data_IF_882128303598
#
_entry.id   IF_882128303598
#
_cell.length_a   1.000
_cell.length_b   1.000
_cell.length_c   1.000
_cell.angle_alpha   90.00
_cell.angle_beta   90.00
_cell.angle_gamma   90.00
#
_symmetry.space_group_name_H-M   'P 1'
#
loop_
_entity.id
_entity.type
_entity.pdbx_description
1 polymer ?
#
# COMPACT_ATOMS: atom_id res chain seq x y z
N UNK A 1 -9.63 11.31 55.21
CA UNK A 1 -9.11 11.63 53.70
C UNK A 1 -7.97 10.59 53.22
N UNK A 2 -7.67 10.15 53.29
CA UNK A 2 -6.40 9.30 53.02
C UNK A 2 -6.69 7.73 51.96
N UNK A 3 -7.64 7.76 50.77
CA UNK A 3 -8.04 6.63 50.46
C UNK A 3 -7.96 6.36 49.12
N UNK A 4 -7.67 7.54 48.04
CA UNK A 4 -8.13 7.77 46.61
C UNK A 4 -7.27 7.56 45.65
N UNK A 5 -6.38 7.65 46.28
CA UNK A 5 -5.19 8.06 45.16
C UNK A 5 -4.22 6.54 44.77
N UNK A 6 -4.75 5.37 45.38
CA UNK A 6 -3.46 4.17 44.86
C UNK A 6 -4.32 3.38 43.41
N UNK A 7 -5.58 3.62 42.84
CA UNK A 7 -6.35 2.75 42.11
C UNK A 7 -5.99 2.90 41.04
N UNK A 8 -5.58 4.45 40.59
CA UNK A 8 -5.16 4.84 39.34
C UNK A 8 -4.29 4.17 38.64
N UNK A 9 -2.97 3.99 39.36
CA UNK A 9 -1.83 3.61 39.09
C UNK A 9 -1.27 1.79 38.66
N UNK A 10 -2.73 1.20 39.20
CA UNK A 10 -2.69 -0.20 39.16
C UNK A 10 -4.03 -0.53 37.34
N UNK A 11 -4.15 0.18 36.63
CA UNK A 11 -4.77 0.40 35.65
C UNK A 11 -4.03 0.57 34.56
N UNK A 12 -2.84 1.08 34.55
CA UNK A 12 -1.88 1.88 33.19
C UNK A 12 -0.85 0.45 33.20
N UNK A 13 -0.62 -0.51 34.52
CA UNK A 13 0.62 -1.59 34.55
C UNK A 13 -0.36 -2.45 34.26
N UNK A 14 -1.20 -2.53 34.03
CA UNK A 14 -1.96 -4.20 33.17
C UNK A 14 -2.11 -4.52 32.00
N UNK A 15 -2.08 -3.24 31.16
CA UNK A 15 -2.23 -3.41 29.53
C UNK A 15 -0.90 -3.29 29.01
N UNK A 16 0.41 -3.37 28.84
CA UNK A 16 1.63 -3.25 28.90
C UNK A 16 1.93 -5.20 29.26
N UNK A 17 1.35 -6.14 29.04
CA UNK A 17 1.96 -7.06 29.26
C UNK A 17 1.36 -8.06 28.97
N UNK A 18 0.55 -8.05 27.46
CA UNK A 18 -0.15 -9.19 26.60
C UNK A 18 0.05 -9.09 24.86
N UNK A 19 1.29 -8.36 24.87
CA UNK A 19 1.11 -8.23 23.45
C UNK A 19 2.87 -8.71 23.03
N UNK A 20 3.60 -9.23 23.77
CA UNK A 20 4.85 -10.42 23.28
C UNK A 20 4.96 -11.28 23.14
N UNK A 21 3.98 -11.93 21.83
CA UNK A 21 4.43 -13.32 21.65
C UNK A 21 4.87 -13.24 19.65
N UNK A 22 4.75 -12.09 18.74
CA UNK A 22 5.23 -12.49 17.56
C UNK A 22 5.36 -10.95 16.67
N UNK A 23 6.24 -10.70 16.73
CA UNK A 23 7.12 -9.13 15.98
C UNK A 23 6.79 -8.21 16.97
N UNK A 24 7.52 -7.17 16.34
CA UNK A 24 7.13 -5.57 16.66
C UNK A 24 5.54 -5.30 16.69
N UNK A 25 5.10 -3.89 17.39
CA UNK A 25 3.72 -3.74 17.65
C UNK A 25 3.61 -2.80 15.74
N UNK A 26 2.09 -3.50 15.59
CA UNK A 26 1.47 -2.75 14.15
C UNK A 26 1.95 -1.58 14.73
N UNK A 27 2.20 -0.52 14.25
CA UNK A 27 1.97 1.06 14.45
C UNK A 27 1.09 1.51 13.22
N UNK A 28 0.06 0.61 13.06
CA UNK A 28 -0.86 1.12 12.38
C UNK A 28 -2.63 0.85 13.13
N UNK A 29 -2.82 2.22 14.35
CA UNK A 29 -4.64 2.18 14.24
C UNK A 29 -4.87 3.18 12.84
N UNK A 30 -6.31 2.28 12.75
CA UNK A 30 -6.85 3.06 12.19
C UNK A 30 -8.45 3.85 12.09
N UNK A 31 -8.76 4.47 11.84
CA UNK A 31 -10.08 5.21 11.96
C UNK A 31 -10.89 4.06 10.93
N UNK A 32 -12.62 4.84 11.48
CA UNK A 32 -13.51 3.79 10.89
C UNK A 32 -13.26 4.44 8.86
N UNK A 33 -14.31 3.26 8.07
CA UNK A 33 -13.96 3.11 7.04
C UNK A 33 -14.76 4.46 6.43
N UNK A 34 -13.88 5.36 5.31
CA UNK A 34 -14.59 6.69 4.85
C UNK A 34 -15.19 6.26 3.49
N UNK A 35 -15.84 6.59 2.80
CA UNK A 35 -15.96 6.08 1.00
C UNK A 35 -14.84 7.94 0.45
N UNK A 36 -14.69 7.48 -0.67
CA UNK A 36 -13.65 8.26 -0.71
C UNK A 36 -14.61 8.91 -2.08
N UNK A 37 -14.77 10.23 -1.97
CA UNK A 37 -15.93 10.96 -3.25
C UNK A 37 -14.58 12.01 -4.50
N UNK A 38 -15.69 11.88 -5.17
CA UNK A 38 -15.46 12.79 -6.55
C UNK A 38 -16.39 13.59 -6.37
N UNK A 39 -16.20 14.89 -6.49
CA UNK A 39 -17.47 15.99 -6.55
C UNK A 39 -18.78 15.77 -5.59
N UNK A 40 -18.11 15.54 -4.43
CA UNK A 40 -18.94 15.11 -3.57
C UNK A 40 -20.06 13.52 -3.66
N UNK A 41 -19.50 12.79 -4.75
CA UNK A 41 -20.44 11.50 -5.03
C UNK A 41 -19.52 10.06 -4.82
N UNK A 42 -19.30 9.27 -3.79
CA UNK A 42 -18.29 8.08 -4.08
C UNK A 42 -18.59 7.45 -4.92
N UNK A 43 -16.68 7.78 -5.30
CA UNK A 43 -16.04 6.65 -6.52
C UNK A 43 -16.20 5.74 -6.62
N UNK A 44 -17.05 5.04 -7.77
CA UNK A 44 -17.37 3.57 -8.13
C UNK A 44 -16.82 3.41 -9.55
N UNK A 45 -15.92 2.52 -9.86
CA UNK A 45 -15.54 2.23 -11.15
C UNK A 45 -16.09 1.02 -11.42
N UNK A 46 -15.98 0.51 -12.58
CA UNK A 46 -16.45 -0.82 -13.42
C UNK A 46 -15.70 -1.73 -12.82
N UNK A 47 -16.42 -2.96 -12.29
CA UNK A 47 -15.83 -4.12 -11.60
C UNK A 47 -15.28 -3.85 -10.59
N UNK A 48 -13.64 -4.39 -10.25
CA UNK A 48 -12.77 -3.91 -9.32
C UNK A 48 -12.02 -2.06 -9.11
N UNK A 49 -12.02 -2.03 -8.49
CA UNK A 49 -11.31 -0.50 -7.90
C UNK A 49 -10.09 -1.16 -7.36
N UNK A 50 -8.72 -0.51 -8.16
CA UNK A 50 -7.43 -0.58 -7.12
C UNK A 50 -6.98 0.75 -7.19
N UNK A 51 -7.31 1.41 -6.10
CA UNK A 51 -6.88 2.90 -5.47
C UNK A 51 -5.12 2.83 -5.50
N UNK A 52 -4.19 4.38 -5.94
CA UNK A 52 -3.26 4.42 -5.61
C UNK A 52 -2.88 6.41 -5.69
N UNK A 53 -2.16 6.73 -4.24
CA UNK A 53 -2.48 8.06 -4.53
C UNK A 53 -1.53 8.91 -4.39
N UNK A 54 -1.24 9.31 -5.58
CA UNK A 54 0.72 9.89 -6.10
C UNK A 54 -0.27 11.26 -6.78
N UNK A 55 1.04 11.79 -6.79
CA UNK A 55 0.83 13.29 -7.72
C UNK A 55 1.04 13.41 -8.97
N UNK A 56 -0.06 13.37 -9.56
CA UNK A 56 0.07 12.45 -10.88
C UNK A 56 0.56 14.02 -12.15
N UNK A 57 0.40 14.96 -12.22
CA UNK A 57 0.89 16.14 -12.95
C UNK A 57 1.81 17.30 -12.17
N UNK A 58 1.81 16.69 -11.45
CA UNK A 58 3.42 17.07 -10.66
C UNK A 58 2.97 18.57 -10.41
N UNK A 59 1.79 18.65 -9.65
CA UNK A 59 1.67 20.38 -9.00
C UNK A 59 1.85 20.09 -7.43
N UNK A 60 2.41 19.19 -6.95
CA UNK A 60 2.43 18.68 -5.72
C UNK A 60 1.65 18.42 -4.91
N UNK A 61 0.22 18.25 -5.29
CA UNK A 61 -0.75 17.49 -4.83
C UNK A 61 -0.95 16.08 -5.64
N UNK A 62 -1.14 15.53 -4.15
CA UNK A 62 -1.49 13.86 -4.55
C UNK A 62 -2.78 13.94 -4.73
N UNK A 63 -3.01 12.74 -6.10
CA UNK A 63 -3.99 12.16 -6.81
C UNK A 63 -4.34 11.12 -6.85
N UNK A 64 -5.16 10.85 -6.89
CA UNK A 64 -6.23 9.16 -7.05
C UNK A 64 -6.14 8.98 -8.51
N UNK A 65 -5.68 7.74 -8.47
CA UNK A 65 -5.40 6.63 -9.89
C UNK A 65 -6.44 5.58 -9.51
N UNK A 66 -6.95 5.26 -10.29
CA UNK A 66 -8.07 3.72 -9.73
C UNK A 66 -8.27 3.43 -10.77
N UNK A 67 -6.94 1.77 -10.94
CA UNK A 67 -7.40 0.99 -12.19
C UNK A 67 -8.87 0.09 -12.05
N UNK A 68 -9.43 0.03 -13.19
CA UNK A 68 -11.09 -0.50 -13.43
C UNK A 68 -10.77 -2.28 -13.36
N UNK A 69 -11.91 -2.51 -13.08
CA UNK A 69 -11.84 -4.53 -13.79
C UNK A 69 -12.75 -4.09 -15.19
N UNK A 70 -13.06 -3.64 -15.67
CA UNK A 70 -13.65 -3.55 -16.69
C UNK A 70 -15.02 -4.18 -17.79
N UNK A 71 -15.45 -5.07 -16.30
CA UNK A 71 -16.36 -6.20 -16.75
C UNK A 71 -15.52 -7.23 -17.32
N UNK A 72 -16.24 -7.44 -18.76
CA UNK A 72 -15.83 -8.42 -19.58
C UNK A 72 -15.22 -7.85 -20.85
N UNK A 73 -14.75 -6.69 -21.07
CA UNK A 73 -14.26 -6.08 -22.34
C UNK A 73 -12.67 -5.49 -22.46
N UNK A 74 -12.86 -4.58 -21.45
CA UNK A 74 -11.66 -3.70 -21.17
C UNK A 74 -11.66 -2.97 -19.76
N UNK A 75 -10.52 -3.02 -19.33
CA UNK A 75 -10.64 -2.49 -18.42
C UNK A 75 -9.51 -0.94 -18.60
N UNK A 76 -9.74 0.16 -17.91
CA UNK A 76 -8.94 0.93 -17.87
C UNK A 76 -8.44 1.77 -16.27
N UNK A 77 -7.29 2.83 -16.40
CA UNK A 77 -7.30 3.50 -15.53
C UNK A 77 -7.80 4.78 -15.30
N UNK A 78 -8.35 5.55 -14.22
CA UNK A 78 -8.54 6.26 -13.77
C UNK A 78 -8.22 7.29 -13.18
N UNK A 79 -7.84 8.76 -13.26
CA UNK A 79 -7.41 9.62 -13.17
C UNK A 79 -7.94 10.58 -12.30
N UNK A 80 -8.07 10.88 -11.08
CA UNK A 80 -8.66 12.16 -10.50
C UNK A 80 -7.88 13.07 -9.73
N UNK A 81 -8.05 14.06 -10.41
CA UNK A 81 -6.97 14.93 -10.11
C UNK A 81 -7.42 16.01 -8.97
N UNK A 82 -6.65 15.65 -7.66
CA UNK A 82 -6.41 16.97 -6.40
C UNK A 82 -6.94 18.41 -7.16
N UNK A 83 -7.98 19.17 -6.44
CA UNK A 83 -8.29 20.30 -7.12
C UNK A 83 -8.42 20.88 -5.64
N UNK A 84 -8.22 20.31 -4.56
CA UNK A 84 -8.39 21.03 -3.49
C UNK A 84 -7.78 21.07 -2.33
N UNK A 85 -7.17 20.85 -1.57
CA UNK A 85 -5.46 21.13 -1.20
C UNK A 85 -4.93 19.61 -0.30
N UNK A 86 -3.46 19.79 -0.04
CA UNK A 86 -2.68 18.53 0.43
C UNK A 86 -3.29 18.45 1.51
N UNK A 87 -4.32 19.07 2.75
CA UNK A 87 -5.00 18.56 3.78
C UNK A 87 -6.02 18.38 3.75
N UNK A 88 -6.80 18.64 2.53
CA UNK A 88 -7.90 18.59 2.14
C UNK A 88 -8.60 18.01 1.00
N UNK A 89 -8.09 16.84 0.34
CA UNK A 89 -7.90 16.21 -0.77
C UNK A 89 -9.88 16.71 -1.69
N UNK A 90 -9.64 17.58 -2.56
CA UNK A 90 -11.12 17.22 -3.23
C UNK A 90 -10.64 16.86 -4.59
N UNK A 91 -11.34 15.89 -5.11
CA UNK A 91 -11.29 15.01 -6.21
C UNK A 91 -12.32 15.45 -7.07
N UNK A 92 -11.55 16.09 -8.55
CA UNK A 92 -12.18 16.30 -9.95
C UNK A 92 -12.93 15.35 -10.74
N UNK A 93 -13.81 15.65 -12.02
CA UNK A 93 -14.27 14.74 -12.82
C UNK A 93 -13.21 14.01 -13.57
N UNK A 94 -12.95 12.20 -13.37
CA UNK A 94 -12.03 11.50 -13.69
C UNK A 94 -11.67 11.70 -15.54
N UNK A 95 -10.75 11.76 -15.80
CA UNK A 95 -10.69 11.06 -16.75
C UNK A 95 -9.32 9.71 -17.18
N UNK A 96 -9.05 9.36 -18.38
CA UNK A 96 -8.70 7.85 -18.43
C UNK A 96 -6.96 8.61 -18.88
N UNK A 97 -5.85 7.30 -17.94
CA UNK A 97 -4.61 7.35 -18.46
C UNK A 97 -4.78 6.94 -19.87
N UNK A 98 -3.44 8.26 -20.52
CA UNK A 98 -3.50 7.62 -21.88
C UNK A 98 -2.38 7.07 -22.64
N UNK A 99 -2.00 6.13 -23.77
CA UNK A 99 -0.95 5.12 -23.85
C UNK A 99 -1.50 5.88 -25.96
N UNK A 100 -0.18 6.49 -26.37
CA UNK A 100 -0.10 7.04 -27.80
C UNK A 100 -1.71 7.45 -27.83
N UNK A 101 -2.27 8.68 -27.29
CA UNK A 101 -3.27 9.57 -27.47
C UNK A 101 -4.26 8.88 -27.58
N UNK A 102 -4.27 7.63 -26.61
CA UNK A 102 -6.08 6.95 -26.80
C UNK A 102 -6.27 6.62 -25.40
N UNK A 103 -7.04 6.11 -24.76
CA UNK A 103 -7.75 5.89 -23.53
C UNK A 103 -6.06 4.55 -23.63
N UNK A 104 -5.52 4.27 -22.12
CA UNK A 104 -4.61 2.99 -22.21
C UNK A 104 -5.99 1.80 -21.53
N UNK A 105 -6.08 0.79 -22.46
CA UNK A 105 -6.58 -0.37 -21.74
C UNK A 105 -6.03 -1.39 -21.74
N UNK A 106 -6.24 -2.19 -20.65
CA UNK A 106 -5.72 -3.48 -19.99
C UNK A 106 -6.70 -4.56 -20.47
N UNK A 107 -6.06 -6.02 -21.15
CA UNK A 107 -6.73 -6.97 -20.61
C UNK A 107 -8.11 -7.22 -19.79
N UNK A 108 -9.04 -7.39 -19.80
CA UNK A 108 -9.64 -7.80 -18.82
C UNK A 108 -10.38 -9.20 -18.63
N UNK A 109 -10.85 -9.79 -17.69
CA UNK A 109 -11.43 -10.87 -17.46
C UNK A 109 -12.65 -11.18 -15.93
N UNK A 110 -14.03 -11.15 -16.49
CA UNK A 110 -14.55 -10.69 -15.52
C UNK A 110 -14.45 -9.62 -14.76
N UNK A 111 -14.39 -9.54 -13.45
CA UNK A 111 -13.94 -7.87 -13.09
C UNK A 111 -12.51 -7.80 -12.90
N UNK A 112 -11.74 -8.83 -13.05
CA UNK A 112 -9.93 -8.48 -13.49
C UNK A 112 -9.85 -7.39 -14.33
N UNK A 113 -9.06 -6.71 -14.33
CA UNK A 113 -8.46 -5.63 -15.14
C UNK A 113 -7.18 -5.11 -14.89
N UNK A 114 -7.28 -3.59 -14.86
CA UNK A 114 -5.58 -3.10 -14.43
C UNK A 114 -5.27 -2.79 -13.24
N UNK A 115 -4.05 -3.66 -12.80
CA UNK A 115 -3.33 -3.11 -11.24
C UNK A 115 -2.30 -2.38 -11.52
N UNK A 116 -2.40 -0.89 -11.51
CA UNK A 116 -1.85 0.40 -11.59
C UNK A 116 -0.95 0.24 -10.74
N UNK A 117 0.74 0.91 -10.80
CA UNK A 117 1.85 1.18 -9.92
C UNK A 117 2.05 2.57 -10.97
N UNK A 118 2.68 3.87 -9.93
CA UNK A 118 3.48 4.98 -10.54
C UNK A 118 5.18 4.49 -9.57
N UNK A 119 5.88 4.34 -10.71
CA UNK A 119 7.53 4.14 -10.71
C UNK A 119 7.96 4.71 -11.60
N UNK A 120 9.22 5.01 -11.16
CA UNK A 120 10.34 5.68 -12.02
C UNK A 120 10.93 4.51 -12.39
N UNK A 121 10.68 4.12 -13.81
CA UNK A 121 11.17 2.85 -14.56
C UNK A 121 12.79 3.26 -15.04
N UNK A 122 12.74 3.80 -15.92
CA UNK A 122 14.18 4.24 -16.62
C UNK A 122 14.53 5.28 -15.80
N UNK A 123 15.68 5.72 -16.29
CA UNK A 123 17.33 6.84 -16.03
C UNK A 123 16.20 8.42 -16.60
N UNK A 124 15.02 8.78 -17.33
CA UNK A 124 14.76 10.05 -17.51
C UNK A 124 13.97 10.82 -16.73
N UNK A 125 14.07 10.08 -15.53
CA UNK A 125 13.61 11.01 -14.03
C UNK A 125 11.68 10.92 -14.64
N UNK A 126 11.17 10.70 -15.17
CA UNK A 126 9.90 10.72 -15.88
C UNK A 126 9.11 9.66 -14.57
N UNK A 127 7.58 9.65 -14.07
CA UNK A 127 7.09 8.98 -13.33
C UNK A 127 6.47 7.89 -14.92
N UNK A 128 6.74 6.50 -14.71
CA UNK A 128 6.15 5.73 -15.27
C UNK A 128 4.68 5.07 -14.69
N UNK A 129 4.49 4.04 -15.65
CA UNK A 129 3.11 3.32 -15.30
C UNK A 129 3.34 1.76 -15.19
N UNK A 130 3.59 1.06 -14.16
CA UNK A 130 3.75 -0.39 -14.23
C UNK A 130 2.19 -1.03 -14.11
N UNK A 131 1.85 -1.99 -14.67
CA UNK A 131 0.72 -2.31 -14.64
C UNK A 131 0.31 -3.87 -14.76
N UNK A 132 -0.09 -4.52 -13.62
CA UNK A 132 -0.54 -6.11 -13.47
C UNK A 132 -1.81 -5.84 -14.35
N UNK A 133 -1.99 -7.03 -14.90
CA UNK A 133 -3.07 -7.43 -15.82
C UNK A 133 -3.77 -8.66 -15.17
N UNK A 134 -4.94 -8.77 -15.87
CA UNK A 134 -6.34 -9.99 -15.37
C UNK A 134 -5.75 -11.23 -15.99
N UNK A 135 -4.31 -11.79 -16.82
CA UNK A 135 -4.32 -12.55 -17.60
C UNK A 135 -2.80 -13.41 -16.39
N UNK A 136 -2.39 -12.34 -15.33
CA UNK A 136 -1.15 -12.39 -14.68
C UNK A 136 -0.08 -12.05 -15.30
N UNK A 137 0.10 -11.25 -16.29
CA UNK A 137 1.53 -10.61 -16.67
C UNK A 137 1.19 -9.09 -16.21
N UNK A 138 2.47 -9.06 -16.25
CA UNK A 138 2.67 -7.13 -15.99
C UNK A 138 3.84 -6.56 -17.57
N UNK A 139 2.79 -5.35 -17.02
CA UNK A 139 3.13 -4.43 -18.55
C UNK A 139 4.12 -3.00 -18.03
N UNK A 140 4.48 -2.54 -18.39
CA UNK A 140 5.83 -0.79 -18.77
C UNK A 140 5.21 -0.57 -19.58
N UNK A 141 4.80 0.56 -19.04
CA UNK A 141 4.09 2.21 -19.85
C UNK A 141 5.10 3.04 -19.37
N UNK A 142 6.07 3.68 -20.45
CA UNK A 142 7.11 4.64 -20.50
C UNK A 142 6.76 5.46 -20.48
N UNK A 143 6.74 6.99 -19.97
CA UNK A 143 5.86 8.32 -19.49
C UNK A 143 6.65 8.79 -20.68
N UNK A 144 6.62 9.33 -22.30
CA UNK A 144 7.32 9.74 -23.27
C UNK A 144 6.79 11.38 -23.32
N UNK A 145 6.40 11.90 -22.38
CA UNK A 145 5.88 13.27 -22.17
C UNK A 145 6.48 13.82 -21.34
N UNK A 146 5.83 14.47 -20.02
CA UNK A 146 6.46 15.11 -18.89
C UNK A 146 5.92 14.80 -17.64
N UNK A 147 6.03 15.28 -16.89
CA UNK A 147 5.47 14.65 -15.27
C UNK A 147 4.44 15.65 -15.18
N UNK A 148 4.50 16.74 -15.62
CA UNK A 148 2.71 17.81 -15.44
C UNK A 148 2.60 16.99 -16.54
N UNK A 149 2.38 16.62 -17.85
CA UNK A 149 1.44 15.98 -18.97
C UNK A 149 2.02 14.73 -19.00
N UNK A 150 1.40 13.55 -18.35
CA UNK A 150 2.06 12.19 -18.29
C UNK A 150 1.48 11.72 -20.01
N UNK A 151 2.03 11.43 -20.96
CA UNK A 151 1.66 10.29 -22.17
C UNK A 151 2.34 9.37 -22.00
N UNK A 152 1.67 8.50 -22.17
CA UNK A 152 2.64 6.43 -22.09
C UNK A 152 2.58 6.26 -23.63
N UNK A 153 3.88 5.49 -24.33
CA UNK A 153 4.07 4.70 -24.96
C UNK A 153 2.85 3.51 -25.10
N UNK A 154 3.12 2.48 -26.01
CA UNK A 154 2.74 1.26 -25.95
C UNK A 154 2.64 0.56 -24.71
N UNK A 155 3.41 0.65 -24.06
CA UNK A 155 4.08 -0.29 -23.47
C UNK A 155 4.75 -1.50 -23.43
N UNK A 156 5.50 -2.03 -23.27
CA UNK A 156 6.23 -3.63 -23.10
C UNK A 156 5.72 -4.70 -22.13
N UNK A 157 6.11 -5.73 -22.49
CA UNK A 157 5.94 -6.56 -20.63
C UNK A 157 6.97 -6.49 -20.21
N UNK A 158 7.35 -6.64 -19.09
CA UNK A 158 8.38 -7.16 -18.07
C UNK A 158 8.55 -8.29 -18.35
N UNK A 159 9.82 -8.87 -17.94
CA UNK A 159 10.72 -10.38 -19.34
C UNK A 159 11.36 -11.07 -17.85
N UNK A 160 11.22 -12.09 -17.66
CA UNK A 160 12.67 -12.66 -16.67
C UNK A 160 12.89 -13.96 -17.53
N UNK A 161 13.89 -14.18 -17.20
CA UNK A 161 14.80 -15.19 -17.54
C UNK A 161 16.45 -15.07 -18.26
N UNK A 162 16.69 -16.15 -18.11
CA UNK A 162 18.45 -15.92 -18.67
C UNK A 162 18.48 -15.25 -19.97
N UNK A 163 19.67 -14.35 -20.50
CA UNK A 163 19.61 -13.76 -21.61
C UNK A 163 19.57 -14.46 -23.09
N UNK A 164 18.69 -14.15 -23.80
CA UNK A 164 18.67 -15.06 -25.05
C UNK A 164 17.35 -16.10 -25.02
N UNK A 165 16.60 -16.10 -23.40
CA UNK A 165 15.69 -16.94 -23.20
C UNK A 165 14.53 -16.24 -22.29
N UNK A 166 14.13 -15.19 -22.34
CA UNK A 166 13.51 -14.18 -21.40
C UNK A 166 12.34 -14.37 -21.99
N UNK A 167 11.28 -14.38 -21.35
CA UNK A 167 10.03 -14.86 -21.29
C UNK A 167 9.06 -13.88 -20.34
N UNK A 168 7.85 -13.20 -20.93
CA UNK A 168 7.22 -12.15 -20.35
C UNK A 168 6.98 -12.74 -18.66
N UNK A 169 6.96 -12.12 -17.80
CA UNK A 169 6.45 -12.41 -16.39
C UNK A 169 4.95 -12.80 -16.59
N UNK A 170 4.79 -13.73 -15.91
CA UNK A 170 3.49 -14.33 -15.70
C UNK A 170 3.49 -15.26 -14.28
N UNK A 171 1.79 -14.74 -13.62
CA UNK A 171 1.70 -15.11 -12.65
C UNK A 171 0.95 -15.99 -12.27
N UNK A 172 0.44 -16.35 -13.46
CA UNK A 172 -0.97 -17.53 -13.87
C UNK A 172 -1.72 -16.59 -13.96
N UNK A 173 -2.73 -15.85 -13.06
CA UNK A 173 -3.97 -15.13 -13.35
C UNK A 173 -3.43 -13.92 -12.30
N UNK A 174 -4.26 -12.74 -12.73
CA UNK A 174 -4.28 -11.26 -11.94
C UNK A 174 -2.79 -11.08 -10.96
N UNK A 175 -2.09 -10.24 -12.08
CA UNK A 175 -0.59 -9.52 -11.28
C UNK A 175 -1.37 -8.50 -10.71
N UNK A 176 -0.71 -8.41 -9.26
CA UNK A 176 -0.53 -7.34 -8.51
C UNK A 176 0.40 -6.92 -8.11
N UNK A 177 1.39 -5.90 -9.18
CA UNK A 177 2.70 -5.53 -8.90
C UNK A 177 3.12 -4.27 -8.00
N UNK A 178 3.92 -4.77 -7.25
CA UNK A 178 4.66 -3.32 -6.80
C UNK A 178 6.24 -3.44 -7.18
N UNK A 179 6.74 -2.49 -7.10
CA UNK A 179 8.61 -1.80 -7.10
C UNK A 179 8.95 -1.52 -5.77
N UNK A 180 9.74 -2.39 -5.32
CA UNK A 180 10.50 -2.27 -3.94
C UNK A 180 11.94 -2.75 -4.30
N UNK A 181 12.83 -2.31 -3.75
CA UNK A 181 13.91 -2.59 -3.10
C UNK A 181 14.01 -3.92 -2.09
N UNK A 182 13.30 -5.39 -2.75
CA UNK A 182 13.25 -6.60 -1.96
C UNK A 182 14.43 -6.69 -0.61
N UNK A 183 15.47 -6.76 -1.36
CA UNK A 183 16.22 -7.32 -0.76
C UNK A 183 17.96 -6.13 -0.14
N UNK A 184 16.85 -5.17 -0.38
CA UNK A 184 17.81 -4.10 0.04
C UNK A 184 19.37 -3.84 -0.71
N UNK A 185 19.48 -4.33 -2.05
CA UNK A 185 20.66 -3.73 -2.72
C UNK A 185 21.07 -2.60 -3.47
N UNK A 186 19.85 -2.02 -3.35
CA UNK A 186 19.70 -0.56 -3.66
C UNK A 186 18.80 -0.26 -5.31
N UNK A 187 18.30 -1.79 -6.10
CA UNK A 187 17.64 -2.02 -6.94
C UNK A 187 16.21 -2.15 -6.85
N UNK A 188 15.14 -1.41 -7.55
CA UNK A 188 13.95 -1.86 -7.88
C UNK A 188 13.93 -3.52 -8.19
N UNK A 189 13.45 -4.21 -7.14
CA UNK A 189 12.88 -5.70 -7.59
C UNK A 189 11.20 -5.44 -7.63
N UNK A 190 10.65 -6.45 -8.36
CA UNK A 190 9.45 -6.69 -8.72
C UNK A 190 8.56 -7.59 -8.03
N UNK A 191 7.68 -7.58 -6.91
CA UNK A 191 6.56 -8.00 -6.02
C UNK A 191 5.31 -8.18 -6.77
N UNK A 192 4.59 -9.09 -6.74
CA UNK A 192 3.58 -9.56 -7.62
C UNK A 192 2.79 -10.47 -7.03
N UNK A 193 1.93 -9.79 -6.40
CA UNK A 193 0.57 -11.05 -6.15
C UNK A 193 0.46 -11.88 -6.73
N UNK A 194 -0.71 -12.80 -6.93
CA UNK A 194 -1.20 -13.35 -7.92
C UNK A 194 -2.57 -14.44 -7.42
N UNK A 195 -3.49 -14.77 -8.23
CA UNK A 195 -4.99 -15.07 -8.21
C UNK A 195 -4.46 -16.23 -7.02
N UNK A 196 -3.49 -17.38 -7.09
CA UNK A 196 -3.32 -18.48 -6.32
C UNK A 196 -2.84 -18.28 -4.53
N UNK A 197 -2.96 -16.94 -4.64
CA UNK A 197 -2.30 -16.23 -2.96
C UNK A 197 -0.99 -16.36 -2.65
N UNK A 198 -0.30 -16.64 -3.79
CA UNK A 198 1.28 -16.71 -3.50
C UNK A 198 1.66 -15.36 -3.82
N UNK A 199 3.04 -14.91 -3.59
CA UNK A 199 3.46 -13.79 -3.67
C UNK A 199 4.68 -14.00 -4.44
N UNK A 200 4.94 -13.55 -5.53
CA UNK A 200 6.21 -13.91 -6.60
C UNK A 200 7.41 -12.87 -6.24
N UNK A 201 8.47 -13.28 -6.24
CA UNK A 201 9.66 -12.28 -6.16
C UNK A 201 10.39 -12.47 -7.27
N UNK A 202 10.68 -11.41 -8.00
CA UNK A 202 11.80 -11.10 -9.31
C UNK A 202 13.07 -10.51 -8.82
N UNK A 203 14.01 -11.02 -7.98
CA UNK A 203 15.33 -9.84 -7.96
C UNK A 203 15.47 -9.79 -8.98
N UNK A 204 16.20 -7.95 -9.01
CA UNK A 204 16.92 -7.41 -10.49
C UNK A 204 18.13 -7.35 -9.94
N UNK A 205 19.04 -8.30 -11.25
CA UNK A 205 20.38 -9.06 -10.97
C UNK A 205 20.64 -7.42 -12.09
N UNK A 206 20.07 -6.66 -12.72
CA UNK A 206 20.71 -5.35 -13.86
C UNK A 206 21.26 -4.05 -12.90
N UNK A 207 20.76 -3.23 -13.27
CA UNK A 207 20.71 -1.74 -12.63
C UNK A 207 19.36 -1.49 -12.23
N UNK A 208 19.08 -0.26 -11.15
CA UNK A 208 17.71 0.73 -11.47
C UNK A 208 17.38 0.97 -12.30
N UNK A 209 17.79 1.04 -13.16
CA UNK A 209 17.04 1.94 -14.45
C UNK A 209 17.30 1.23 -15.76
N UNK A 210 17.64 -0.02 -15.39
CA UNK A 210 17.84 -1.15 -16.28
C UNK A 210 17.64 -2.35 -15.86
N UNK A 211 16.34 -2.62 -15.11
CA UNK A 211 15.95 -3.84 -14.96
C UNK A 211 15.79 -4.99 -15.27
N UNK A 212 16.86 -6.18 -14.75
CA UNK A 212 16.78 -7.61 -15.54
C UNK A 212 16.85 -8.93 -14.41
N UNK A 213 15.39 -9.11 -14.69
CA UNK A 213 15.19 -9.93 -13.62
C UNK A 213 15.43 -11.50 -14.71
N UNK A 214 15.86 -12.25 -14.00
CA UNK A 214 16.92 -13.66 -14.73
C UNK A 214 15.63 -14.95 -13.72
N UNK A 215 15.60 -14.99 -12.32
CA UNK A 215 14.65 -15.82 -11.93
C UNK A 215 13.56 -15.58 -11.26
N UNK A 216 12.54 -16.32 -10.74
CA UNK A 216 11.05 -16.02 -10.17
C UNK A 216 11.53 -17.14 -9.02
N UNK A 217 11.03 -16.46 -7.80
CA UNK A 217 11.28 -16.92 -6.24
C UNK A 217 9.61 -16.70 -5.78
N UNK A 218 9.39 -17.07 -4.32
CA UNK A 218 8.48 -16.63 -3.44
C UNK A 218 9.02 -15.98 -2.38
N UNK A 219 8.11 -15.02 -1.86
CA UNK A 219 8.30 -14.70 -0.28
C UNK A 219 8.19 -15.79 0.79
N UNK A 220 8.62 -16.09 1.34
CA UNK A 220 8.96 -17.76 2.30
C UNK A 220 8.12 -16.96 3.61
N UNK A 221 7.40 -18.34 4.26
CA UNK A 221 6.42 -17.99 5.76
C UNK A 221 6.84 -19.28 6.14
N UNK A 222 7.54 -19.53 7.31
CA UNK A 222 8.56 -20.49 7.96
C UNK A 222 9.43 -21.57 6.91
N UNK A 223 9.85 -20.77 6.04
CA UNK A 223 10.41 -21.62 5.08
C UNK A 223 10.37 -22.36 3.90
N UNK A 224 8.63 -21.89 3.61
CA UNK A 224 7.54 -22.85 2.50
C UNK A 224 6.95 -21.23 1.94
N UNK A 225 6.57 -21.53 0.55
CA UNK A 225 6.41 -21.03 -0.33
C UNK A 225 4.97 -19.70 0.88
N UNK A 226 5.06 -18.19 1.14
CA UNK A 226 3.74 -18.05 1.86
C UNK A 226 2.57 -17.70 0.79
N UNK A 227 1.67 -18.06 1.31
CA UNK A 227 -0.09 -18.39 0.47
C UNK A 227 -1.53 -17.27 1.45
N UNK A 228 -1.36 -16.82 0.47
CA UNK A 228 -2.46 -15.56 1.63
C UNK A 228 -4.02 -16.48 1.77
N UNK A 229 -3.71 -16.30 3.30
CA UNK A 229 -5.60 -17.46 3.04
C UNK A 229 -6.49 -16.25 2.13
N UNK A 230 -7.44 -16.93 1.91
CA UNK A 230 -8.52 -17.12 0.71
C UNK A 230 -8.27 -17.04 -0.78
N UNK A 231 -6.45 -17.03 -0.90
CA UNK A 231 -6.23 -16.84 -2.35
C UNK A 231 -6.00 -14.92 -2.78
N UNK A 232 -5.99 -14.87 -4.02
CA UNK A 232 -5.74 -13.44 -4.47
C UNK A 232 -5.01 -12.34 -3.82
N UNK A 233 -4.13 -12.52 -3.68
CA UNK A 233 -2.78 -11.88 -2.59
C UNK A 233 -2.94 -10.89 -3.07
N UNK A 234 -3.04 -9.12 -2.94
CA UNK A 234 -2.48 -7.88 -2.83
C UNK A 234 -1.39 -7.83 -1.97
N UNK A 235 0.18 -7.60 -2.27
CA UNK A 235 0.94 -7.03 -1.35
C UNK A 235 1.28 -5.72 -1.89
N UNK A 236 1.25 -5.06 -0.58
CA UNK A 236 2.55 -3.79 -0.66
C UNK A 236 3.32 -4.27 0.80
N UNK A 237 4.37 -3.66 0.14
CA UNK A 237 5.69 -3.90 0.61
C UNK A 237 6.19 -2.50 1.67
N UNK A 238 6.15 -2.20 3.36
CA UNK A 238 6.27 -1.43 3.61
C UNK A 238 7.09 -1.91 4.68
N UNK A 239 7.46 -0.85 6.09
CA UNK A 239 8.17 -1.29 7.43
C UNK A 239 6.63 -0.39 8.21
N UNK A 240 5.46 -1.29 8.61
CA UNK A 240 4.88 -1.19 9.10
C UNK A 240 4.73 -1.47 11.18
N UNK A 241 5.56 -1.84 11.15
CA UNK A 241 5.86 -1.60 13.02
C UNK A 241 7.10 -1.21 13.08
N UNK A 242 7.55 -0.33 12.22
CA UNK A 242 8.83 0.73 12.42
C UNK A 242 10.17 -0.08 13.03
N UNK A 243 10.26 -1.48 13.10
CA UNK A 243 11.83 -2.18 13.25
C UNK A 243 13.30 -1.91 11.97
N UNK A 244 12.62 -1.02 10.62
CA UNK A 244 13.21 -0.54 10.19
C UNK A 244 13.69 -2.01 8.46
N UNK A 245 13.07 -2.88 9.12
CA UNK A 245 12.54 -3.50 8.14
C UNK A 245 11.01 -3.99 7.26
N UNK A 246 11.25 -4.54 5.31
CA UNK A 246 10.38 -4.15 5.06
C UNK A 246 9.05 -5.68 5.35
N UNK A 247 7.81 -5.14 5.50
CA UNK A 247 6.50 -5.83 6.22
C UNK A 247 5.98 -6.44 4.62
N UNK A 248 4.96 -7.37 4.97
CA UNK A 248 4.27 -7.45 3.84
C UNK A 248 2.36 -7.23 4.52
N UNK A 249 1.59 -5.94 3.78
CA UNK A 249 0.52 -5.64 4.29
C UNK A 249 -0.09 -6.47 2.81
N UNK A 250 -1.18 -7.52 2.65
CA UNK A 250 -1.50 -8.24 1.95
C UNK A 250 -3.16 -7.96 2.42
N UNK A 251 -3.99 -7.82 0.69
CA UNK A 251 -5.31 -8.19 0.53
C UNK A 251 -5.92 -9.66 0.15
N UNK A 252 -6.71 -9.74 0.63
CA UNK A 252 -7.32 -11.11 -0.07
C UNK A 252 -8.78 -11.38 -0.63
N UNK A 253 -8.92 -12.55 -1.15
CA UNK A 253 -10.66 -12.89 -1.46
C UNK A 253 -11.61 -12.26 -0.71
N UNK A 254 -11.32 -12.57 0.69
CA UNK A 254 -12.58 -12.22 1.83
C UNK A 254 -12.39 -10.70 2.08
N UNK A 255 -12.21 -10.23 1.63
CA UNK A 255 -11.42 -8.60 1.92
C UNK A 255 -10.77 -8.30 3.02
N UNK A 256 -10.70 -8.91 3.96
CA UNK A 256 -9.81 -8.65 5.15
C UNK A 256 -8.71 -8.18 4.39
N UNK A 257 -7.66 -7.46 5.60
CA UNK A 257 -6.35 -6.88 5.38
C UNK A 257 -5.23 -8.18 6.69
N UNK A 258 -4.03 -8.45 6.11
CA UNK A 258 -3.51 -9.05 6.66
C UNK A 258 -1.60 -8.75 7.03
N UNK A 259 -1.47 -8.27 7.99
CA UNK A 259 0.03 -8.12 7.88
C UNK A 259 1.27 -8.78 8.66
N UNK A 260 1.65 -9.14 7.40
CA UNK A 260 3.25 -9.93 8.28
C UNK A 260 4.26 -9.66 8.26
N UNK A 261 4.54 -9.86 9.49
CA UNK A 261 5.71 -8.72 9.84
C UNK A 261 7.43 -9.44 9.76
N UNK A 262 8.16 -9.18 9.08
CA UNK A 262 9.67 -9.29 8.84
C UNK A 262 10.05 -9.99 10.00
N UNK A 263 10.38 -11.06 10.06
CA UNK A 263 11.52 -11.77 11.38
C UNK A 263 12.52 -12.02 10.87
N UNK A 264 12.52 -11.73 9.53
CA UNK A 264 13.68 -12.06 9.28
C UNK A 264 14.98 -10.52 9.29
N UNK A 265 15.53 -10.65 7.76
CA UNK A 265 16.40 -8.98 7.64
C UNK A 265 16.20 -8.77 6.19
N UNK A 266 16.28 -6.80 5.92
CA UNK A 266 16.14 -6.80 4.87
C UNK A 266 16.61 -7.72 3.52
N UNK A 267 17.65 -7.86 3.90
CA UNK A 267 18.84 -8.57 2.42
C UNK A 267 18.10 -10.25 2.59
N UNK A 268 16.93 -10.51 3.80
CA UNK A 268 16.67 -12.08 3.63
C UNK A 268 15.46 -12.11 4.46
N UNK A 269 14.59 -11.23 3.44
CA UNK A 269 12.71 -11.54 4.43
C UNK A 269 12.45 -12.62 4.83
N UNK A 270 11.94 -12.81 6.28
CA UNK A 270 11.02 -14.34 7.01
C UNK A 270 10.32 -13.74 7.08
N UNK A 271 8.72 -14.48 6.84
CA UNK A 271 7.60 -14.03 7.47
C UNK A 271 7.21 -15.52 8.90
N UNK A 272 6.38 -15.13 9.73
CA UNK A 272 5.76 -15.91 10.68
C UNK A 272 4.53 -15.49 11.39
N UNK A 273 3.86 -16.64 10.20
CA UNK A 273 1.99 -15.97 10.61
C UNK A 273 1.90 -14.51 10.21
N UNK A 274 0.30 -14.36 10.56
CA UNK A 274 -0.19 -12.70 10.01
C UNK A 274 -1.10 -12.69 11.58
N UNK A 275 -1.34 -10.78 10.88
CA UNK A 275 -2.90 -10.73 11.73
C UNK A 275 -3.36 -9.78 11.47
N UNK A 276 -4.32 -10.25 11.68
CA UNK A 276 -5.54 -9.20 10.86
C UNK A 276 -5.61 -7.31 11.18
N UNK A 277 -5.22 -6.46 9.84
CA UNK A 277 -5.43 -5.35 10.77
C UNK A 277 -7.07 -5.18 11.22
N UNK A 278 -6.62 -4.03 12.03
CA UNK A 278 -8.11 -3.74 12.37
C UNK A 278 -8.35 -2.00 12.66
N UNK A 279 -9.67 -1.57 12.22
CA UNK A 279 -10.43 -0.48 12.28
C UNK A 279 -10.98 -0.17 13.24
N UNK A 280 -10.38 0.60 14.56
CA UNK A 280 -11.58 0.75 16.12
C UNK A 280 -11.70 -0.68 16.72
N UNK A 281 -9.96 -1.46 16.79
CA UNK A 281 -10.17 -2.46 17.27
C UNK A 281 -11.46 -3.59 16.65
N UNK A 282 -11.80 -3.39 15.84
CA UNK A 282 -12.32 -4.21 14.52
C UNK A 282 -11.73 -4.91 13.60
N UNK A 283 -11.44 -6.01 13.17
CA UNK A 283 -10.65 -6.91 11.98
C UNK A 283 -11.45 -5.98 10.36
N UNK A 284 -10.96 -5.46 9.83
CA UNK A 284 -11.22 -4.99 8.50
C UNK A 284 -11.95 -5.95 7.47
N UNK A 285 -12.99 -6.34 7.35
CA UNK A 285 -13.77 -7.01 6.59
C UNK A 285 -14.63 -6.43 5.47
N UNK A 286 -14.48 -6.34 4.39
CA UNK A 286 -15.35 -5.69 3.77
C UNK A 286 -16.55 -6.83 2.83
N UNK A 287 -17.76 -6.87 4.21
CA UNK A 287 -18.48 -7.51 4.02
C UNK A 287 -19.61 -7.07 2.94
N UNK A 288 -19.87 -8.03 1.56
CA UNK A 288 -20.42 -7.75 0.83
C UNK A 288 -19.69 -7.11 -0.38
N UNK A 289 -18.42 -7.23 -0.38
CA UNK A 289 -17.68 -6.42 -1.29
C UNK A 289 -16.72 -6.90 -0.84
N UNK A 290 -16.09 -8.12 -0.86
CA UNK A 290 -15.32 -8.45 -1.22
C UNK A 290 -13.68 -8.57 -1.90
N UNK A 291 -12.64 -9.14 -1.61
CA UNK A 291 -11.71 -8.71 -1.99
C UNK A 291 -10.81 -7.23 -1.71
N UNK A 292 -10.46 -7.17 -1.21
CA UNK A 292 -9.66 -6.20 -0.95
C UNK A 292 -8.11 -6.07 -1.49
N UNK A 293 -8.28 -4.82 -2.01
CA UNK A 293 -6.49 -4.18 -2.58
C UNK A 293 -6.17 -3.44 -1.83
N UNK A 294 -5.16 -3.47 -0.75
CA UNK A 294 -4.93 -1.87 -0.25
C UNK A 294 -3.73 -0.87 -1.13
N UNK A 295 -3.57 0.19 -0.54
CA UNK A 295 -2.30 0.91 -1.21
C UNK A 295 -2.32 1.94 0.47
N UNK A 296 -0.83 1.93 0.56
CA UNK A 296 -0.66 2.84 2.04
C UNK A 296 -0.09 4.38 1.59
N UNK A 297 -0.96 5.26 2.06
CA UNK A 297 -0.73 6.87 1.98
C UNK A 297 -0.43 7.76 2.85
N UNK A 298 0.14 8.69 2.87
CA UNK A 298 -0.17 10.21 3.90
C UNK A 298 -1.38 10.51 3.01
N UNK A 299 -2.66 10.88 3.59
CA UNK A 299 -3.94 11.26 2.97
C UNK A 299 -3.87 12.77 2.98
N UNK A 300 -3.34 13.06 4.49
CA UNK A 300 -3.64 15.09 4.52
C UNK A 300 -2.41 15.19 5.16
N UNK A 301 -1.73 16.46 4.21
CA UNK A 301 -0.61 17.34 4.92
C UNK A 301 0.78 16.66 5.05
N UNK A 302 0.51 15.99 4.74
CA UNK A 302 1.98 14.94 5.03
C UNK A 302 3.33 15.34 3.60
N UNK A 303 3.61 16.53 3.77
CA UNK A 303 4.41 17.15 2.67
C UNK A 303 5.23 16.29 2.25
N UNK A 304 6.07 16.37 1.03
CA UNK A 304 6.60 15.28 0.28
C UNK A 304 7.94 14.91 1.29
N UNK A 305 7.94 14.72 2.14
CA UNK A 305 9.47 14.35 3.33
C UNK A 305 8.58 14.36 4.54
N UNK A 306 7.43 14.04 5.04
CA UNK A 306 7.02 13.40 6.45
C UNK A 306 5.57 13.86 6.45
N UNK A 307 5.05 12.99 7.61
CA UNK A 307 3.77 12.94 7.37
C UNK A 307 3.30 14.12 8.70
N UNK A 308 2.18 15.01 7.88
CA UNK A 308 1.93 16.31 9.24
C UNK A 308 0.80 15.45 10.36
N UNK A 309 0.81 14.49 10.16
CA UNK A 309 0.43 13.94 11.60
C UNK A 309 0.93 12.50 11.86
N UNK A 310 2.08 12.18 11.61
CA UNK A 310 2.85 10.70 11.62
C UNK A 310 2.23 9.53 11.05
N UNK A 311 1.13 9.55 10.68
CA UNK A 311 0.43 8.21 10.58
C UNK A 311 -0.17 7.37 9.23
N UNK A 312 0.15 6.27 9.50
CA UNK A 312 -0.04 5.97 7.46
C UNK A 312 -1.55 5.63 7.72
N UNK A 313 -2.12 6.34 6.66
CA UNK A 313 -3.74 6.06 5.98
C UNK A 313 -3.45 4.86 4.93
N UNK A 314 -4.94 4.31 5.25
CA UNK A 314 -4.73 2.85 4.07
C UNK A 314 -6.08 3.31 3.08
N UNK A 315 -5.26 3.13 1.62
CA UNK A 315 -7.05 3.26 0.85
C UNK A 315 -6.88 1.88 0.56
N UNK A 316 -8.16 1.60 0.35
CA UNK A 316 -8.57 -0.13 -0.24
C UNK A 316 -9.50 0.09 -1.00
N UNK A 317 -9.40 -0.74 -2.25
CA UNK A 317 -10.24 -1.35 -3.16
C UNK A 317 -10.93 -2.65 -3.41
N UNK A 318 -12.10 -2.48 -3.76
CA UNK A 318 -12.86 -3.60 -3.21
C UNK A 318 -13.78 -3.92 -4.83
N UNK A 319 -14.44 -5.52 -4.14
CA UNK A 319 -15.26 -6.12 -5.17
C UNK A 319 -16.42 -5.07 -6.14
N UNK A 320 -17.19 -4.02 -5.56
CA UNK A 320 -17.70 -2.84 -5.51
C UNK A 320 -17.47 -2.08 -6.32
N UNK A 321 -16.19 -1.65 -6.74
CA UNK A 321 -15.73 -0.85 -7.48
C UNK A 321 -15.70 0.67 -6.32
N UNK A 322 -15.51 0.35 -5.06
CA UNK A 322 -15.52 1.58 -4.16
C UNK A 322 -14.05 1.62 -3.80
N UNK A 323 -13.89 3.11 -3.81
CA UNK A 323 -12.19 3.50 -2.90
C UNK A 323 -12.94 3.94 -1.29
N UNK A 324 -12.32 3.18 -0.52
CA UNK A 324 -12.43 3.26 1.02
C UNK A 324 -11.40 3.92 1.42
N UNK A 325 -10.88 4.84 2.17
CA UNK A 325 -10.35 5.15 3.47
C UNK A 325 -10.29 4.83 4.51
N UNK A 326 -8.88 4.51 5.09
CA UNK A 326 -9.22 4.22 6.48
C UNK A 326 -7.67 4.92 6.61
N UNK A 327 -8.38 5.77 8.17
CA UNK A 327 -7.42 7.35 8.36
C UNK A 327 -6.45 6.53 9.30
N UNK A 328 -5.26 7.05 9.65
CA UNK A 328 -4.22 6.81 10.53
C UNK A 328 -5.05 7.30 11.64
N UNK A 329 -5.35 6.75 12.65
CA UNK A 329 -5.52 7.74 13.77
C UNK A 329 -4.04 7.86 15.11
N UNK A 330 -4.09 9.00 16.15
CA UNK A 330 -2.74 8.69 16.67
C UNK A 330 -3.59 8.14 17.96
N UNK A 331 -1.75 6.89 18.24
CA UNK A 331 -1.47 6.13 19.28
C UNK A 331 -2.10 7.12 20.23
N UNK A 332 -3.03 6.73 21.24
CA UNK A 332 -2.89 7.37 22.74
C UNK A 332 -2.01 7.34 23.53
N UNK A 333 -1.13 8.50 23.94
CA UNK A 333 0.53 8.17 24.69
C UNK A 333 1.21 8.58 23.86
N UNK A 334 1.23 8.19 22.43
CA UNK A 334 2.32 9.09 20.92
C UNK A 334 2.55 10.54 21.57
N UNK A 335 3.57 10.74 22.27
CA UNK A 335 3.01 12.52 22.30
C UNK A 335 4.09 13.61 21.43
N UNK A 336 5.09 12.69 20.90
CA UNK A 336 5.74 13.28 20.09
C UNK A 336 5.72 12.74 18.71
N UNK A 337 4.62 12.02 18.13
CA UNK A 337 4.34 11.51 17.20
C UNK A 337 4.75 11.05 16.44
N UNK A 338 5.98 9.45 16.69
CA UNK A 338 6.94 9.49 16.02
C UNK A 338 6.30 7.83 15.83
N UNK A 339 5.34 7.40 16.39
CA UNK A 339 4.30 6.62 15.67
C UNK A 339 4.48 5.16 17.29
N UNK A 340 5.25 5.09 17.88
CA UNK A 340 5.44 4.32 18.83
C UNK A 340 5.33 5.27 20.30
N UNK A 341 5.05 4.41 21.53
CA UNK A 341 4.92 4.60 22.74
C UNK A 341 6.02 4.38 23.39
N UNK A 342 6.72 5.09 23.47
CA UNK A 342 8.17 4.28 24.31
C UNK A 342 8.71 5.75 25.50
N UNK A 343 10.50 5.60 25.80
CA UNK A 343 10.27 6.63 26.75
C UNK A 343 10.53 7.95 26.34
N UNK A 344 10.37 8.41 25.16
CA UNK A 344 10.67 9.37 25.10
C UNK A 344 9.14 10.34 25.20
N UNK A 345 7.63 9.80 24.70
CA UNK A 345 6.83 9.95 25.41
C UNK A 345 6.03 9.99 26.65
N UNK A 346 7.18 8.88 27.57
CA UNK A 346 7.16 9.06 28.92
C UNK A 346 7.96 10.59 29.10
N UNK A 347 8.96 10.61 28.86
CA UNK A 347 9.79 12.16 29.24
C UNK A 347 8.80 13.32 28.87
N UNK A 348 8.55 13.72 27.86
CA UNK A 348 7.08 14.88 27.60
C UNK A 348 6.31 14.67 28.53
N UNK A 349 5.60 13.46 28.24
CA UNK A 349 4.40 13.20 29.74
C UNK A 349 5.04 13.71 30.91
N UNK A 350 6.23 13.47 31.61
CA UNK A 350 6.60 13.77 32.89
C UNK A 350 7.22 15.29 32.55
N UNK A 351 7.86 16.30 31.77
CA UNK A 351 7.86 17.19 31.83
C UNK A 351 6.66 18.27 31.62
N UNK A 352 5.13 17.67 30.93
CA UNK A 352 4.55 18.63 31.07
C UNK A 352 3.53 18.49 32.33
N UNK A 353 3.78 17.26 33.27
CA UNK A 353 3.01 16.72 34.29
C UNK A 353 3.88 17.87 35.27
N UNK A 354 4.71 18.08 35.71
CA UNK A 354 5.36 19.14 36.26
C UNK A 354 4.87 20.48 36.31
N UNK A 355 4.48 21.01 34.65
CA UNK A 355 3.68 21.94 35.10
C UNK A 355 1.92 22.61 34.95
N UNK A 356 1.74 21.41 35.18
CA UNK A 356 0.46 21.36 35.70
C UNK A 356 0.20 20.84 37.28
N UNK A 357 0.59 20.90 38.37
CA UNK A 357 1.20 21.43 39.25
C UNK A 357 0.74 22.27 40.13
N UNK A 358 -0.51 22.75 40.54
CA UNK A 358 -0.07 23.97 41.37
C UNK A 358 0.80 24.32 42.36
N UNK A 359 1.51 25.29 42.08
CA UNK A 359 2.34 25.85 42.76
C UNK A 359 1.92 25.93 44.31
N UNK A 360 2.66 25.38 45.17
CA UNK A 360 1.98 25.66 46.81
C UNK A 360 1.18 26.53 47.34
#
# INVERSE_FOLDING_TARGET
MRHTRLTLLTVCLSFALSHNAFGGDLLLDLGPEALVQANGVAISVSGYSVPIFEDWDNDNLKDLIVGEGGGFQEAKVRIYLNVGTESDPQFSTPFYAQSNGKDLICPASGCLGCFPRVVYWDADLCKDLLIGQADGKVKIFLNVGTDEKPTFDEGTFVQVGEPGAKEDIDVGNRATPSSVDWNNDGKKDLVAGAYDGRIHLFINEGTDTEPDFVAKTFAQEDGIDLLVPGSRSSPVIIDLDGDGRKDILAGNTYGELLFYSNVGTDPEPSFSGFRLVEAGGVPIDLIGSPRSRPSVCYWTGDGYFGPADGYIDVLIGAGDGMVRLYRGIPIPADLDLDGDVDFTDFALFSAHWQEIRPRP
#
